data_IF_929515902629
#
_entry.id   IF_929515902629
#
_cell.length_a   1.000
_cell.length_b   1.000
_cell.length_c   1.000
_cell.angle_alpha   90.00
_cell.angle_beta   90.00
_cell.angle_gamma   90.00
#
_symmetry.space_group_name_H-M   'P 1'
#
loop_
_entity.id
_entity.type
_entity.pdbx_description
1 polymer ?
#
# COMPACT_ATOMS: atom_id res chain seq x y z
N UNK A 1 -49.59 17.88 43.91
CA UNK A 1 -50.23 18.92 43.33
C UNK A 1 -50.35 19.23 41.83
N UNK A 2 -50.89 18.82 41.19
CA UNK A 2 -51.11 18.98 39.71
C UNK A 2 -52.27 19.82 39.10
N UNK A 3 -51.51 20.57 37.82
CA UNK A 3 -52.84 21.13 36.85
C UNK A 3 -51.11 22.22 37.12
N UNK A 4 -50.47 22.63 36.00
CA UNK A 4 -50.12 23.53 34.87
C UNK A 4 -49.79 23.15 33.68
N UNK A 5 -50.25 22.22 32.60
CA UNK A 5 -50.09 21.94 31.29
C UNK A 5 -50.97 21.95 30.36
N UNK A 6 -51.91 23.48 30.11
CA UNK A 6 -52.93 23.05 28.88
C UNK A 6 -53.29 24.41 28.66
N UNK A 7 -52.21 24.79 28.02
CA UNK A 7 -52.40 26.09 27.27
C UNK A 7 -51.69 26.56 25.98
N UNK A 8 -50.52 25.70 25.50
CA UNK A 8 -50.22 26.10 24.34
C UNK A 8 -50.52 25.39 22.86
N UNK A 9 -51.31 25.02 23.03
CA UNK A 9 -52.27 23.72 21.84
C UNK A 9 -53.10 24.79 20.99
N UNK A 10 -53.72 26.11 21.36
CA UNK A 10 -54.73 26.48 21.54
C UNK A 10 -54.48 27.56 19.94
N UNK A 11 -53.39 28.37 19.71
CA UNK A 11 -52.64 29.39 19.44
C UNK A 11 -51.61 28.73 17.99
N UNK A 12 -51.61 27.73 18.29
CA UNK A 12 -50.97 26.98 16.57
C UNK A 12 -51.81 26.60 15.14
N UNK A 13 -52.86 26.23 15.66
CA UNK A 13 -53.90 26.20 15.09
C UNK A 13 -54.74 27.24 14.08
N UNK A 14 -54.42 27.96 15.06
CA UNK A 14 -55.23 29.38 14.24
C UNK A 14 -54.55 30.00 13.12
N UNK A 15 -52.83 29.87 13.08
CA UNK A 15 -52.26 30.46 12.48
C UNK A 15 -52.01 29.49 10.89
N UNK A 16 -52.72 28.32 10.91
CA UNK A 16 -52.52 27.55 9.47
C UNK A 16 -54.18 27.60 8.98
N UNK A 17 -55.10 28.28 9.43
CA UNK A 17 -56.53 28.68 9.02
C UNK A 17 -56.30 29.37 8.11
N UNK A 18 -55.24 30.25 8.15
CA UNK A 18 -55.26 31.83 6.94
C UNK A 18 -54.43 31.63 5.84
N UNK A 19 -54.60 30.71 5.42
CA UNK A 19 -53.82 30.82 4.11
C UNK A 19 -54.29 30.03 3.27
N UNK A 20 -55.44 28.94 3.50
CA UNK A 20 -56.56 28.64 2.91
C UNK A 20 -57.15 29.43 1.52
N UNK A 21 -57.35 30.26 2.11
CA UNK A 21 -58.20 31.24 0.87
C UNK A 21 -57.66 31.75 0.30
N UNK A 22 -56.23 32.26 0.28
CA UNK A 22 -55.22 32.97 -0.98
C UNK A 22 -55.21 31.96 -2.31
N UNK A 23 -55.49 31.20 -1.83
CA UNK A 23 -54.90 29.90 -3.39
C UNK A 23 -56.26 29.65 -4.50
N UNK A 24 -57.46 30.05 -3.66
CA UNK A 24 -58.27 29.91 -4.62
C UNK A 24 -58.99 31.01 -5.55
N UNK A 25 -57.67 32.01 -5.93
CA UNK A 25 -57.98 33.04 -6.61
C UNK A 25 -56.61 33.12 -7.69
N UNK A 26 -56.13 31.74 -8.21
CA UNK A 26 -55.03 31.81 -8.94
C UNK A 26 -55.97 31.18 -10.21
N UNK A 27 -56.42 31.69 -11.00
CA UNK A 27 -57.30 31.25 -12.39
C UNK A 27 -55.86 30.75 -13.23
N UNK A 28 -55.32 29.82 -12.95
CA UNK A 28 -54.08 28.84 -13.95
C UNK A 28 -55.10 28.28 -15.10
N UNK A 29 -55.42 29.24 -16.26
CA UNK A 29 -55.89 28.47 -17.49
C UNK A 29 -55.01 27.18 -17.88
N UNK A 30 -56.08 26.37 -18.18
CA UNK A 30 -54.86 24.99 -18.64
C UNK A 30 -54.08 24.86 -19.69
N UNK A 31 -53.68 26.31 -20.28
CA UNK A 31 -52.67 26.49 -21.17
C UNK A 31 -51.17 26.27 -20.01
N UNK A 32 -51.47 26.80 -18.73
CA UNK A 32 -50.18 26.84 -17.93
C UNK A 32 -49.59 26.07 -17.35
N UNK A 33 -50.59 24.55 -17.58
CA UNK A 33 -50.16 23.25 -16.83
C UNK A 33 -49.56 22.37 -17.38
N UNK A 34 -49.46 22.81 -18.82
CA UNK A 34 -49.06 22.19 -20.29
C UNK A 34 -47.56 22.54 -20.60
N UNK A 35 -47.52 24.09 -20.36
CA UNK A 35 -46.43 24.83 -20.23
C UNK A 35 -45.29 24.41 -19.07
N UNK A 36 -45.87 24.27 -17.93
CA UNK A 36 -44.86 24.42 -16.81
C UNK A 36 -44.64 22.79 -16.56
N UNK A 37 -45.63 21.80 -17.22
CA UNK A 37 -45.53 20.50 -17.19
C UNK A 37 -44.63 20.38 -18.29
N UNK A 38 -44.69 20.59 -19.33
CA UNK A 38 -43.03 20.25 -20.72
C UNK A 38 -42.10 21.27 -19.94
N UNK A 39 -42.13 22.34 -19.63
CA UNK A 39 -40.86 22.65 -18.61
C UNK A 39 -39.73 21.45 -17.69
N UNK A 40 -40.85 21.15 -16.95
CA UNK A 40 -40.43 20.19 -16.11
C UNK A 40 -40.20 19.25 -16.77
N UNK A 41 -40.81 18.77 -17.46
CA UNK A 41 -40.27 17.34 -18.35
C UNK A 41 -38.97 17.45 -18.76
N UNK A 42 -38.69 18.26 -19.56
CA UNK A 42 -37.43 19.09 -20.14
C UNK A 42 -36.13 19.33 -19.49
N UNK A 43 -36.70 19.96 -18.16
CA UNK A 43 -35.49 19.89 -17.08
C UNK A 43 -34.81 18.79 -16.43
N UNK A 44 -36.25 17.69 -16.55
CA UNK A 44 -35.96 16.35 -16.29
C UNK A 44 -35.29 15.28 -17.11
N UNK A 45 -35.41 16.13 -18.22
CA UNK A 45 -34.85 15.57 -19.20
C UNK A 45 -33.05 15.62 -19.68
N UNK A 46 -33.00 17.34 -19.15
CA UNK A 46 -31.93 17.36 -19.21
C UNK A 46 -30.71 16.73 -18.06
N UNK A 47 -31.54 17.13 -17.06
CA UNK A 47 -30.83 16.44 -15.55
C UNK A 47 -30.86 15.03 -15.65
N UNK A 48 -31.18 14.10 -16.10
CA UNK A 48 -31.19 12.78 -16.65
C UNK A 48 -30.23 12.21 -17.79
N UNK A 49 -30.07 13.29 -18.61
CA UNK A 49 -29.41 13.19 -19.70
C UNK A 49 -27.24 13.46 -19.17
N UNK A 50 -27.18 14.22 -18.14
CA UNK A 50 -26.44 15.15 -18.05
C UNK A 50 -25.22 13.84 -17.12
N UNK A 51 -26.22 12.85 -16.38
CA UNK A 51 -25.44 11.50 -15.67
C UNK A 51 -24.97 10.57 -16.69
N UNK A 52 -25.36 10.63 -17.91
CA UNK A 52 -25.33 9.60 -18.95
C UNK A 52 -24.03 9.62 -19.54
N UNK A 53 -23.36 10.88 -19.86
CA UNK A 53 -22.19 11.34 -20.28
C UNK A 53 -20.59 10.98 -19.34
N UNK A 54 -20.73 10.31 -18.39
CA UNK A 54 -19.89 10.18 -17.57
C UNK A 54 -19.46 8.69 -17.13
N UNK A 55 -19.62 7.73 -17.93
CA UNK A 55 -19.30 6.83 -17.30
C UNK A 55 -17.98 6.38 -17.16
N UNK A 56 -17.97 5.61 -15.87
CA UNK A 56 -16.56 5.47 -15.46
C UNK A 56 -16.90 4.44 -15.59
N UNK A 57 -16.14 2.95 -16.66
CA UNK A 57 -16.34 1.86 -16.37
C UNK A 57 -15.38 1.21 -16.01
N UNK A 58 -16.16 0.08 -14.97
CA UNK A 58 -15.81 -0.48 -14.21
C UNK A 58 -14.77 -1.35 -14.68
N UNK A 59 -13.76 -1.64 -14.28
CA UNK A 59 -12.80 -3.24 -15.17
C UNK A 59 -11.87 -3.86 -13.81
N UNK A 60 -12.22 -4.82 -13.94
CA UNK A 60 -11.98 -6.45 -12.94
C UNK A 60 -10.41 -6.58 -13.33
N UNK A 61 -9.49 -6.29 -12.83
CA UNK A 61 -7.89 -6.61 -12.73
C UNK A 61 -7.98 -7.80 -12.14
N UNK A 62 -7.31 -9.25 -12.54
CA UNK A 62 -7.65 -10.36 -12.56
C UNK A 62 -6.58 -11.02 -11.39
N UNK A 63 -6.68 -11.84 -10.77
CA UNK A 63 -5.82 -12.28 -9.55
C UNK A 63 -4.36 -12.55 -10.43
N UNK A 64 -3.33 -12.51 -9.44
CA UNK A 64 -2.02 -12.97 -10.25
C UNK A 64 -1.32 -11.65 -11.40
N UNK A 65 -2.08 -10.97 -11.47
CA UNK A 65 -1.66 -9.65 -12.59
C UNK A 65 -0.40 -8.45 -11.66
N UNK A 66 0.54 -8.52 -12.51
CA UNK A 66 1.80 -7.75 -12.08
C UNK A 66 1.79 -6.59 -12.11
N UNK A 67 1.80 -5.66 -10.63
CA UNK A 67 1.65 -4.76 -10.60
C UNK A 67 3.40 -4.12 -10.32
N UNK A 68 4.12 -3.43 -10.96
CA UNK A 68 5.63 -3.09 -11.04
C UNK A 68 5.64 -1.71 -10.18
N UNK A 69 5.92 -1.34 -9.08
CA UNK A 69 6.01 -0.21 -8.83
C UNK A 69 7.94 -0.13 -7.76
N UNK A 70 8.10 1.37 -7.96
CA UNK A 70 9.49 1.83 -7.42
C UNK A 70 8.74 2.01 -5.71
N UNK A 71 10.09 2.14 -4.94
CA UNK A 71 9.89 2.33 -3.57
C UNK A 71 10.01 3.88 -3.48
N UNK A 72 9.53 5.08 -2.91
CA UNK A 72 9.56 6.30 -2.98
C UNK A 72 10.08 6.10 -1.28
N UNK A 73 10.83 5.88 -0.25
CA UNK A 73 10.90 5.47 0.68
C UNK A 73 12.12 4.27 1.08
N UNK A 74 13.17 4.41 1.98
CA UNK A 74 14.08 3.28 2.07
C UNK A 74 13.03 2.24 3.07
N UNK A 75 13.14 1.27 2.62
CA UNK A 75 12.64 -0.04 4.13
C UNK A 75 13.80 -0.97 4.16
N UNK A 76 13.62 -1.60 5.63
CA UNK A 76 14.64 -2.39 6.05
C UNK A 76 14.28 -3.52 6.60
N UNK A 77 15.56 -4.76 6.91
CA UNK A 77 14.95 -5.38 7.86
C UNK A 77 14.95 -5.29 9.70
N UNK A 78 15.33 -3.94 10.03
CA UNK A 78 15.04 -3.20 11.10
C UNK A 78 13.85 -2.52 11.22
N UNK A 79 12.97 -2.50 9.89
CA UNK A 79 11.84 -2.01 10.01
C UNK A 79 10.76 -2.76 10.49
N UNK A 80 9.81 -2.15 11.34
CA UNK A 80 9.15 -2.72 12.49
C UNK A 80 7.69 -3.52 11.56
N UNK A 81 7.23 -5.03 11.31
CA UNK A 81 6.37 -5.56 10.63
C UNK A 81 4.89 -4.30 11.20
N UNK A 82 4.35 -4.18 9.96
CA UNK A 82 2.90 -3.22 10.34
C UNK A 82 3.26 -2.06 9.90
N UNK A 83 4.34 -1.56 9.72
CA UNK A 83 5.30 -0.62 8.82
C UNK A 83 4.82 -0.03 7.42
N UNK A 84 3.60 1.03 7.42
CA UNK A 84 3.30 1.18 5.99
C UNK A 84 4.98 1.93 5.14
N UNK A 85 4.25 1.43 3.64
CA UNK A 85 5.32 2.43 3.19
C UNK A 85 4.57 2.85 1.76
N UNK A 86 5.93 3.86 1.23
CA UNK A 86 4.59 4.57 0.21
C UNK A 86 5.65 3.95 -1.38
N UNK A 87 5.00 3.74 -2.36
CA UNK A 87 5.70 3.36 -4.04
C UNK A 87 4.41 3.84 -4.80
N UNK A 88 5.55 4.25 -5.91
CA UNK A 88 4.74 4.57 -7.03
C UNK A 88 4.62 3.58 -8.48
N UNK A 89 3.44 3.40 -9.13
CA UNK A 89 3.67 2.28 -10.28
C UNK A 89 4.50 2.91 -11.38
N UNK A 90 5.72 2.14 -11.69
CA UNK A 90 6.59 2.21 -12.39
C UNK A 90 6.05 1.79 -14.02
N UNK A 91 5.14 0.85 -13.97
CA UNK A 91 4.39 0.47 -15.59
C UNK A 91 3.24 0.59 -15.50
N UNK A 92 2.24 0.72 -16.28
CA UNK A 92 0.91 0.87 -16.32
C UNK A 92 0.16 -0.53 -16.87
N UNK A 93 -0.50 -0.80 -15.76
CA UNK A 93 -1.22 -1.91 -15.74
C UNK A 93 -2.82 -1.75 -17.11
N UNK A 94 -2.51 -2.85 -18.06
CA UNK A 94 -3.44 -2.54 -19.26
C UNK A 94 -4.15 -3.92 -19.16
N UNK A 95 -5.52 -3.99 -18.87
CA UNK A 95 -6.81 -4.72 -19.18
C UNK A 95 -7.26 -4.58 -20.35
N UNK A 96 -7.69 -5.82 -21.71
CA UNK A 96 -8.35 -5.81 -22.71
C UNK A 96 -7.96 -4.11 -23.30
N UNK A 97 -7.01 -3.89 -23.44
CA UNK A 97 -6.61 -2.52 -24.01
C UNK A 97 -6.82 -0.93 -23.32
N UNK A 98 -7.39 -1.12 -22.39
CA UNK A 98 -7.45 0.09 -21.25
C UNK A 98 -6.69 0.12 -20.32
N UNK A 99 -6.20 1.10 -19.97
CA UNK A 99 -5.17 1.59 -19.01
C UNK A 99 -5.97 1.39 -17.69
N UNK A 100 -6.09 0.45 -16.69
CA UNK A 100 -6.41 0.72 -15.55
C UNK A 100 -5.79 1.47 -14.50
N UNK A 101 -4.27 0.85 -14.42
CA UNK A 101 -3.55 1.63 -13.60
C UNK A 101 -2.26 2.40 -14.48
N UNK A 102 -2.56 3.71 -14.04
CA UNK A 102 -1.96 4.78 -14.90
C UNK A 102 -0.55 3.94 -14.39
N UNK A 103 0.78 4.64 -15.83
CA UNK A 103 1.86 5.07 -14.19
C UNK A 103 2.16 6.08 -13.76
N UNK A 104 3.16 6.44 -12.68
CA UNK A 104 2.97 7.06 -11.76
C UNK A 104 1.97 7.42 -10.66
N UNK A 105 0.83 6.53 -10.59
CA UNK A 105 -0.10 6.11 -9.63
C UNK A 105 0.69 6.19 -8.45
N UNK A 106 0.21 6.35 -7.49
CA UNK A 106 0.53 6.10 -5.67
C UNK A 106 0.01 4.97 -5.42
N UNK A 107 0.97 4.30 -4.92
CA UNK A 107 0.72 2.81 -4.06
C UNK A 107 1.13 3.18 -2.88
N UNK A 108 0.61 2.44 -1.69
CA UNK A 108 0.87 2.20 -0.72
C UNK A 108 0.52 0.63 -0.30
N UNK A 109 1.73 0.31 0.59
CA UNK A 109 1.79 -1.42 0.84
C UNK A 109 2.58 -1.42 2.60
N UNK A 110 1.97 -2.45 3.43
CA UNK A 110 2.61 -2.46 4.51
C UNK A 110 3.96 -3.99 4.69
N UNK A 111 4.55 -3.50 5.74
CA UNK A 111 5.77 -4.87 5.55
C UNK A 111 5.52 -5.56 6.60
N UNK A 112 4.63 -6.84 5.73
CA UNK A 112 4.28 -8.31 6.40
C UNK A 112 5.76 -8.56 7.70
N UNK A 113 6.61 -9.24 6.94
CA UNK A 113 7.62 -9.62 7.82
C UNK A 113 8.44 -8.63 7.66
N UNK A 114 9.18 -8.23 8.67
CA UNK A 114 10.87 -7.93 8.90
C UNK A 114 11.87 -8.68 9.93
N UNK A 115 12.69 -9.76 9.66
CA UNK A 115 13.68 -10.30 10.15
C UNK A 115 15.27 -10.37 10.14
N UNK A 116 15.84 -9.31 11.15
CA UNK A 116 17.06 -9.26 10.27
C UNK A 116 18.03 -10.26 10.69
N UNK A 117 19.06 -10.88 10.23
CA UNK A 117 20.02 -11.84 10.06
C UNK A 117 20.79 -11.57 11.54
N UNK A 118 20.52 -13.52 12.08
CA UNK A 118 21.06 -13.01 13.15
C UNK A 118 22.42 -13.09 12.72
N UNK A 119 23.78 -13.04 13.87
CA UNK A 119 24.53 -12.47 14.00
C UNK A 119 25.98 -14.07 13.35
N UNK A 120 24.79 -15.10 13.60
CA UNK A 120 25.91 -16.32 13.00
C UNK A 120 25.06 -17.03 12.05
N UNK A 121 23.47 -16.84 12.28
CA UNK A 121 22.95 -18.16 11.18
C UNK A 121 21.65 -17.04 11.06
N UNK A 122 21.51 -17.32 9.95
CA UNK A 122 19.90 -17.07 9.25
C UNK A 122 20.44 -16.52 8.04
N UNK A 123 19.11 -15.98 7.14
CA UNK A 123 18.95 -14.74 6.16
C UNK A 123 18.25 -14.00 6.77
N UNK A 124 18.58 -12.60 6.68
CA UNK A 124 17.48 -11.52 6.67
C UNK A 124 15.91 -11.85 5.79
N UNK A 125 15.00 -11.65 6.00
CA UNK A 125 13.97 -11.70 5.06
C UNK A 125 13.36 -10.46 5.17
N UNK A 126 12.38 -9.69 4.21
CA UNK A 126 11.42 -8.55 4.25
C UNK A 126 10.54 -9.81 3.27
N UNK A 127 9.17 -8.86 4.07
CA UNK A 127 8.20 -9.89 3.02
C UNK A 127 7.20 -8.15 3.18
N UNK A 128 7.26 -7.93 1.71
CA UNK A 128 6.31 -6.20 1.43
C UNK A 128 5.01 -7.33 0.74
N UNK A 129 3.82 -6.09 0.97
CA UNK A 129 2.37 -6.00 0.44
C UNK A 129 1.93 -4.67 -0.19
N UNK A 130 1.46 -4.96 -1.27
CA UNK A 130 0.70 -3.71 -1.79
C UNK A 130 -0.43 -3.73 -0.90
N UNK A 131 -1.09 -2.59 -0.71
CA UNK A 131 -2.95 -2.97 0.21
C UNK A 131 -4.00 -1.85 -0.49
N UNK A 132 -2.89 -0.85 -1.35
CA UNK A 132 -4.32 -0.03 -1.91
C UNK A 132 -3.41 0.76 -3.01
N UNK A 133 -3.40 1.37 -4.07
CA UNK A 133 -3.62 2.25 -5.47
C UNK A 133 -4.64 3.10 -5.55
N UNK A 134 -4.34 4.27 -5.63
CA UNK A 134 -4.28 5.67 -6.14
C UNK A 134 -4.77 5.62 -7.44
N UNK A 135 -6.04 5.51 -8.18
CA UNK A 135 -6.26 5.89 -9.48
C UNK A 135 -6.88 6.77 -9.79
N UNK A 136 -6.95 7.46 -10.56
CA UNK A 136 -7.76 8.97 -10.83
C UNK A 136 -8.17 9.75 -9.20
N UNK A 137 -7.35 10.06 -8.25
CA UNK A 137 -7.68 10.68 -7.10
C UNK A 137 -8.83 9.15 -6.25
N UNK A 138 -8.82 8.49 -6.77
CA UNK A 138 -9.60 7.45 -5.47
C UNK A 138 -8.81 6.41 -5.19
N UNK A 139 -8.99 6.00 -4.20
CA UNK A 139 -8.49 5.10 -3.90
C UNK A 139 -9.18 3.97 -3.24
N UNK A 140 -8.21 2.67 -4.19
CA UNK A 140 -8.21 1.17 -4.49
C UNK A 140 -8.17 0.47 -3.59
N UNK A 141 -8.60 -0.63 -3.02
CA UNK A 141 -7.70 -1.91 -1.75
C UNK A 141 -7.36 -2.82 -2.95
N UNK A 142 -6.28 -2.93 -2.79
CA UNK A 142 -5.66 -4.10 -3.55
C UNK A 142 -4.99 -4.86 -2.58
N UNK A 143 -5.59 -6.34 -2.75
CA UNK A 143 -5.00 -7.08 -1.96
C UNK A 143 -3.41 -8.51 -2.84
N UNK A 144 -2.13 -7.95 -2.07
CA UNK A 144 -1.35 -8.75 -3.08
C UNK A 144 -1.03 -9.52 -2.33
N UNK A 145 0.02 -10.84 -3.12
CA UNK A 145 0.69 -11.73 -2.38
C UNK A 145 2.10 -10.83 -2.01
N UNK A 146 2.52 -11.48 -0.72
CA UNK A 146 3.91 -10.80 -0.67
C UNK A 146 5.34 -10.88 -1.15
N UNK A 147 5.58 -10.04 -1.76
CA UNK A 147 7.30 -9.82 -2.67
C UNK A 147 8.22 -10.01 -1.42
N UNK A 148 8.98 -11.01 -1.92
CA UNK A 148 10.11 -11.57 -0.66
C UNK A 148 11.39 -11.11 -1.12
N UNK A 149 12.09 -10.25 -0.45
CA UNK A 149 13.37 -10.25 -0.46
C UNK A 149 14.35 -10.49 0.71
N UNK A 150 15.13 -11.21 -0.09
CA UNK A 150 16.22 -12.57 0.98
C UNK A 150 17.55 -11.77 0.39
N UNK A 151 18.27 -11.82 2.07
CA UNK A 151 19.73 -11.04 1.80
C UNK A 151 20.78 -12.45 1.67
N UNK A 152 21.73 -11.79 1.52
CA UNK A 152 22.63 -13.19 1.21
C UNK A 152 23.20 -13.88 2.61
N UNK A 153 23.27 -14.95 2.53
CA UNK A 153 23.58 -15.94 3.37
C UNK A 153 24.73 -15.85 3.90
N UNK A 154 25.24 -16.26 5.25
CA UNK A 154 26.49 -15.89 6.16
C UNK A 154 27.40 -16.98 5.89
N UNK A 155 26.45 -18.09 5.28
CA UNK A 155 27.86 -19.14 5.21
C UNK A 155 29.08 -18.88 4.61
N UNK A 156 29.21 -17.96 3.23
CA UNK A 156 30.41 -17.88 2.65
C UNK A 156 31.26 -16.83 3.58
N UNK A 157 30.64 -15.93 4.26
CA UNK A 157 31.38 -14.45 4.83
C UNK A 157 32.30 -15.33 5.83
N UNK A 158 31.64 -16.42 6.67
CA UNK A 158 32.10 -16.83 7.95
C UNK A 158 32.99 -18.04 7.69
N UNK A 159 33.00 -18.73 6.97
CA UNK A 159 34.08 -19.48 6.18
C UNK A 159 35.11 -18.83 5.54
N UNK A 160 35.07 -17.56 4.55
CA UNK A 160 36.59 -16.53 4.70
C UNK A 160 36.84 -16.16 5.78
N UNK A 161 36.28 -15.65 6.84
CA UNK A 161 36.86 -14.86 7.98
C UNK A 161 37.49 -15.77 9.14
N UNK A 162 36.39 -16.84 9.44
CA UNK A 162 36.53 -17.83 10.51
C UNK A 162 37.50 -18.94 9.96
N UNK A 163 37.23 -19.63 8.76
CA UNK A 163 38.45 -20.30 8.28
C UNK A 163 39.47 -19.63 7.74
N UNK A 164 39.67 -18.48 7.14
CA UNK A 164 41.01 -17.63 6.52
C UNK A 164 41.34 -17.33 8.02
N UNK A 165 40.90 -16.94 9.21
CA UNK A 165 41.75 -16.34 9.82
C UNK A 165 42.35 -17.65 10.90
N UNK A 166 41.74 -18.70 11.11
CA UNK A 166 42.56 -20.25 11.41
C UNK A 166 43.62 -20.20 10.84
N UNK A 167 43.30 -20.82 9.36
CA UNK A 167 44.23 -21.29 7.99
C UNK A 167 45.26 -20.43 7.99
N UNK A 168 45.03 -18.75 8.06
CA UNK A 168 46.36 -17.59 8.49
C UNK A 168 47.45 -17.83 9.37
N UNK A 169 46.30 -17.66 10.42
CA UNK A 169 46.93 -18.02 11.34
C UNK A 169 48.03 -19.39 11.79
N UNK A 170 47.86 -20.47 11.27
CA UNK A 170 48.24 -21.60 11.27
C UNK A 170 49.78 -21.02 10.33
N UNK A 171 49.67 -20.67 9.20
CA UNK A 171 50.77 -20.38 8.40
C UNK A 171 51.89 -19.60 9.02
N UNK A 172 50.96 -18.35 9.10
CA UNK A 172 51.98 -17.51 9.80
C UNK A 172 52.78 -18.18 11.38
N UNK A 173 52.29 -18.60 12.06
CA UNK A 173 52.88 -19.32 13.00
C UNK A 173 53.89 -20.14 12.47
N UNK A 174 53.18 -21.11 11.80
CA UNK A 174 54.89 -21.95 10.87
C UNK A 174 55.58 -21.94 10.91
N UNK A 175 55.57 -20.55 9.96
CA UNK A 175 56.70 -19.80 9.19
C UNK A 175 57.44 -19.25 10.55
N UNK A 176 56.74 -18.43 11.52
CA UNK A 176 57.80 -18.05 12.48
C UNK A 176 58.22 -18.81 13.22
N UNK A 177 57.52 -20.40 13.89
CA UNK A 177 57.93 -20.90 15.02
C UNK A 177 57.64 -22.04 14.86
N UNK A 178 57.76 -22.53 13.88
CA UNK A 178 57.56 -24.11 13.14
C UNK A 178 56.20 -25.14 14.07
N UNK A 179 56.05 -26.09 14.14
CA UNK A 179 55.01 -26.71 14.76
C UNK A 179 54.20 -25.82 15.82
N UNK A 180 55.41 -25.10 16.90
CA UNK A 180 54.39 -25.05 18.06
C UNK A 180 53.92 -23.35 17.99
N UNK A 181 54.54 -22.67 16.79
CA UNK A 181 53.91 -21.67 15.90
C UNK A 181 52.77 -21.61 15.84
N UNK A 182 52.80 -23.13 15.22
CA UNK A 182 51.53 -23.36 14.46
C UNK A 182 50.46 -23.54 15.22
N UNK A 183 50.34 -24.28 16.51
CA UNK A 183 49.42 -24.74 17.40
C UNK A 183 49.21 -23.39 17.86
N UNK A 184 49.46 -22.33 18.17
CA UNK A 184 49.26 -21.20 18.83
C UNK A 184 48.91 -20.13 17.86
N UNK A 185 49.23 -20.29 16.62
CA UNK A 185 48.80 -19.46 15.45
C UNK A 185 47.01 -19.72 14.67
N UNK A 186 46.95 -20.75 15.06
CA UNK A 186 45.50 -21.51 14.73
C UNK A 186 44.43 -20.78 15.60
N UNK A 187 44.78 -21.18 17.15
CA UNK A 187 43.84 -20.63 17.83
C UNK A 187 43.62 -19.09 17.64
N UNK A 188 44.52 -18.23 17.71
CA UNK A 188 44.63 -16.69 17.65
C UNK A 188 43.92 -16.12 16.57
N UNK A 189 44.28 -16.96 15.18
CA UNK A 189 43.64 -15.87 13.81
C UNK A 189 42.06 -16.94 13.82
N UNK A 190 42.18 -17.88 14.64
CA UNK A 190 40.51 -18.42 14.85
C UNK A 190 39.78 -17.25 15.74
N UNK A 191 40.33 -17.05 16.61
CA UNK A 191 39.63 -15.73 17.45
C UNK A 191 39.52 -14.59 16.70
N UNK A 192 40.35 -14.23 15.96
CA UNK A 192 40.30 -12.97 15.59
C UNK A 192 40.04 -12.78 14.40
N UNK A 193 39.52 -14.14 13.90
CA UNK A 193 38.61 -14.23 12.40
C UNK A 193 37.05 -14.04 12.71
N UNK A 194 36.82 -15.20 13.99
CA UNK A 194 35.77 -14.83 14.62
C UNK A 194 35.33 -13.58 15.24
N UNK A 195 36.00 -12.54 16.01
CA UNK A 195 35.72 -11.56 16.14
C UNK A 195 35.07 -10.39 14.83
N UNK A 196 36.04 -10.41 13.64
CA UNK A 196 36.08 -9.76 12.51
C UNK A 196 34.47 -10.32 11.92
N UNK A 197 34.43 -11.53 11.41
CA UNK A 197 33.00 -12.01 11.29
C UNK A 197 31.90 -11.80 11.84
N UNK A 198 31.98 -11.64 13.60
CA UNK A 198 30.80 -11.04 14.34
C UNK A 198 30.85 -9.61 13.86
N UNK A 199 31.96 -8.51 14.16
CA UNK A 199 31.25 -7.11 13.81
C UNK A 199 31.16 -6.66 12.39
N UNK A 200 31.10 -7.73 11.43
CA UNK A 200 30.93 -7.57 9.93
C UNK A 200 29.81 -8.08 9.53
N UNK A 201 29.46 -9.17 10.52
CA UNK A 201 28.79 -9.91 9.77
C UNK A 201 26.92 -9.19 9.98
N UNK A 202 26.70 -8.16 10.19
CA UNK A 202 25.55 -7.38 10.02
C UNK A 202 25.26 -7.13 8.85
N UNK A 203 24.41 -8.15 8.22
CA UNK A 203 23.80 -7.71 6.57
C UNK A 203 22.34 -7.89 6.65
N UNK A 204 21.68 -6.74 6.89
CA UNK A 204 20.30 -6.52 7.00
C UNK A 204 20.21 -6.45 5.36
N UNK A 205 18.61 -6.70 4.58
CA UNK A 205 18.32 -6.33 3.81
C UNK A 205 17.51 -4.75 3.97
N UNK A 206 18.35 -3.81 2.91
CA UNK A 206 17.89 -2.40 2.98
C UNK A 206 17.84 -1.94 1.84
N UNK A 207 16.32 -2.14 1.38
CA UNK A 207 15.98 -1.47 0.29
C UNK A 207 16.32 0.03 0.11
N UNK A 208 16.28 0.15 -0.88
CA UNK A 208 16.87 2.32 -1.29
C UNK A 208 15.40 2.48 -1.62
N UNK A 209 15.24 4.13 -1.43
CA UNK A 209 14.14 4.86 -2.29
C UNK A 209 14.62 4.49 -3.90
N UNK A 210 13.95 4.38 -4.92
CA UNK A 210 13.52 4.07 -6.46
C UNK A 210 14.35 2.47 -6.54
N UNK A 211 13.91 1.78 -5.68
CA UNK A 211 14.15 0.26 -5.48
C UNK A 211 13.28 -0.40 -6.52
N UNK A 212 13.04 -0.94 -7.85
CA UNK A 212 11.72 -1.79 -8.47
C UNK A 212 11.38 -2.72 -7.49
N UNK A 213 10.47 -3.30 -7.15
CA UNK A 213 9.68 -4.30 -6.87
C UNK A 213 8.89 -4.73 -7.78
N UNK A 214 8.36 -5.49 -8.14
CA UNK A 214 7.10 -6.27 -8.78
C UNK A 214 5.93 -6.97 -7.52
N UNK A 215 4.73 -6.84 -7.28
CA UNK A 215 3.75 -7.09 -6.47
C UNK A 215 2.85 -8.43 -7.61
N UNK A 216 2.04 -8.94 -6.97
CA UNK A 216 0.75 -9.91 -7.85
C UNK A 216 0.16 -10.10 -6.79
N UNK A 217 -1.03 -10.08 -7.73
CA UNK A 217 -2.54 -9.71 -6.95
C UNK A 217 -3.19 -11.03 -6.76
N UNK A 218 -3.51 -11.15 -5.16
CA UNK A 218 -3.76 -12.08 -4.80
C UNK A 218 -5.30 -12.71 -5.10
N UNK A 219 -6.03 -11.16 -5.06
CA UNK A 219 -7.66 -11.54 -5.61
C UNK A 219 -7.75 -10.26 -6.77
N UNK A 220 -8.98 -10.41 -7.09
CA UNK A 220 -8.96 -9.59 -7.73
C UNK A 220 -9.73 -8.36 -7.61
N UNK A 221 -9.23 -7.62 -8.36
CA UNK A 221 -9.62 -5.79 -8.15
C UNK A 221 -10.66 -5.03 -9.17
N UNK A 222 -11.73 -5.05 -8.50
CA UNK A 222 -11.94 -3.81 -9.23
C UNK A 222 -12.08 -2.77 -9.40
N UNK A 223 -11.91 -1.41 -10.07
CA UNK A 223 -11.03 -0.40 -10.39
C UNK A 223 -12.05 0.35 -11.49
N UNK A 224 -12.51 1.99 -11.21
CA UNK A 224 -13.35 2.77 -12.10
C UNK A 224 -12.30 3.22 -13.24
N UNK A 225 -12.75 3.12 -14.36
CA UNK A 225 -11.59 3.78 -15.41
C UNK A 225 -12.32 5.05 -15.88
N UNK A 226 -11.54 6.68 -16.27
CA UNK A 226 -12.65 7.37 -16.73
C UNK A 226 -12.14 7.25 -17.99
N UNK A 227 -13.03 7.06 -18.68
CA UNK A 227 -12.92 7.52 -19.84
C UNK A 227 -12.88 8.98 -20.74
#
# INVERSE_FOLDING_TARGET
MLWTKLGLNKLRLRKLQLNRNKLKKLHLTKRHYLIAGGAVLLLAALAGGANAMWGSDAVTVPQHTRIHVVLDQAVATSTKPGHHFRATVSRPVVIEGKTVIPKGARAEGVVVEANPAGRFKGRPRLLLALQSVDVNGEHYPVHTLASREVGRSHKKHNLLWIGGGAGGGVLIGALAGGGMGAAIGGPVGLAAGTTVALVTAKRDVKLRPETPLTFRLAKPATINVKS
#
